data_IF_054407660316
#
_entry.id   IF_054407660316
#
_cell.length_a   1.000
_cell.length_b   1.000
_cell.length_c   1.000
_cell.angle_alpha   90.00
_cell.angle_beta   90.00
_cell.angle_gamma   90.00
#
_symmetry.space_group_name_H-M   'P 1'
#
loop_
_entity.id
_entity.type
_entity.pdbx_description
1 polymer ?
#
# COMPACT_ATOMS: atom_id res chain seq x y z
N UNK A 1 3.12 50.67 69.53
CA UNK A 1 4.22 49.89 69.97
C UNK A 1 3.86 48.45 68.87
N UNK A 2 4.72 47.02 68.16
CA UNK A 2 4.66 47.14 66.83
C UNK A 2 4.43 45.56 66.83
N UNK A 3 3.46 44.66 66.24
CA UNK A 3 4.53 43.76 65.38
C UNK A 3 2.91 42.99 64.48
N UNK A 4 2.84 43.55 63.32
CA UNK A 4 3.61 42.80 62.02
C UNK A 4 2.65 41.90 61.29
N UNK A 5 2.46 42.68 60.29
CA UNK A 5 1.72 42.32 58.36
C UNK A 5 2.44 40.91 58.41
N UNK A 6 2.39 40.00 57.29
CA UNK A 6 1.24 40.37 56.18
C UNK A 6 -0.26 39.81 55.86
N UNK A 7 -0.84 40.92 54.96
CA UNK A 7 -1.34 40.56 53.42
C UNK A 7 -1.27 39.12 52.97
N UNK A 8 -1.91 38.40 52.60
CA UNK A 8 -2.31 36.96 51.39
C UNK A 8 -2.05 37.99 49.78
N UNK A 9 -1.47 37.77 48.84
CA UNK A 9 -1.70 38.10 47.32
C UNK A 9 -2.47 37.29 46.97
N UNK A 10 -3.37 37.30 45.88
CA UNK A 10 -4.01 36.36 45.21
C UNK A 10 -3.59 35.74 44.08
N UNK A 11 -3.98 34.27 44.34
CA UNK A 11 -3.27 33.14 43.62
C UNK A 11 -3.47 33.59 42.02
N UNK A 12 -2.63 33.52 41.53
CA UNK A 12 -2.55 33.92 40.00
C UNK A 12 -3.16 32.02 39.45
N UNK A 13 -3.93 32.30 38.60
CA UNK A 13 -4.51 30.88 38.08
C UNK A 13 -3.71 30.50 37.25
N UNK A 14 -2.90 29.39 37.81
CA UNK A 14 -2.09 28.34 36.42
C UNK A 14 -3.06 28.05 35.65
N UNK A 15 -2.91 28.59 34.59
CA UNK A 15 -3.04 27.62 32.64
C UNK A 15 -2.67 25.77 33.27
N UNK A 16 -3.28 25.08 33.60
CA UNK A 16 -3.59 23.77 33.06
C UNK A 16 -3.25 23.45 31.89
N UNK A 17 -1.82 23.04 31.36
CA UNK A 17 -1.20 22.84 30.41
C UNK A 17 -2.50 21.16 29.73
N UNK A 18 -3.38 21.44 28.48
CA UNK A 18 -3.44 20.26 27.98
C UNK A 18 -2.92 19.03 28.11
N UNK A 19 -2.76 18.01 28.75
CA UNK A 19 -2.22 17.09 28.23
C UNK A 19 -2.48 16.66 26.72
N UNK A 20 -0.71 16.38 26.31
CA UNK A 20 -0.24 16.61 24.83
C UNK A 20 -0.96 14.78 25.04
N UNK A 21 -1.93 14.44 23.63
CA UNK A 21 -1.49 13.24 23.62
C UNK A 21 -0.90 12.16 23.42
N UNK A 22 -0.78 11.29 24.27
CA UNK A 22 0.10 10.05 24.44
C UNK A 22 0.46 9.30 23.15
N UNK A 23 1.71 9.51 22.52
CA UNK A 23 1.90 8.36 21.74
C UNK A 23 1.68 7.60 21.68
N UNK A 24 0.32 7.04 20.31
CA UNK A 24 0.08 5.77 20.15
C UNK A 24 1.68 4.94 20.02
N UNK A 25 1.06 3.70 20.90
CA UNK A 25 1.87 2.77 20.80
C UNK A 25 2.60 2.56 19.90
N UNK A 26 3.76 3.12 19.65
CA UNK A 26 5.17 2.88 18.74
C UNK A 26 5.84 1.86 19.69
N UNK A 27 5.36 0.39 19.33
CA UNK A 27 6.28 -0.26 19.05
C UNK A 27 6.97 0.12 18.37
N UNK A 28 8.58 0.53 19.29
CA UNK A 28 9.87 0.97 18.78
C UNK A 28 10.26 -0.52 17.53
N UNK A 29 9.77 -0.47 16.76
CA UNK A 29 10.38 -1.68 15.64
C UNK A 29 11.79 -1.06 15.71
N UNK A 30 12.41 -1.83 16.12
CA UNK A 30 13.81 -1.84 15.72
C UNK A 30 14.46 -1.57 13.82
N UNK A 31 14.11 -0.61 13.31
CA UNK A 31 14.91 -0.54 12.12
C UNK A 31 15.43 -1.64 11.34
N UNK A 32 14.67 -2.29 10.85
CA UNK A 32 15.35 -3.49 10.15
C UNK A 32 16.26 -3.05 8.77
N UNK A 33 17.21 -3.26 8.69
CA UNK A 33 18.48 -2.47 7.57
C UNK A 33 19.23 -1.27 7.49
N UNK A 34 19.90 -1.18 6.20
CA UNK A 34 20.65 -0.21 6.20
C UNK A 34 19.83 1.05 5.09
N UNK A 35 20.08 2.42 5.50
CA UNK A 35 19.36 3.54 5.00
C UNK A 35 19.61 3.04 3.34
N UNK A 36 19.15 3.40 2.33
CA UNK A 36 19.68 3.69 1.28
C UNK A 36 20.98 4.06 0.80
N UNK A 37 20.70 5.66 1.44
CA UNK A 37 22.48 6.41 1.46
C UNK A 37 23.64 6.22 2.23
N UNK A 38 23.49 5.24 3.07
CA UNK A 38 24.74 4.80 3.54
C UNK A 38 25.15 3.47 3.03
N UNK A 39 24.09 2.57 2.48
CA UNK A 39 24.78 1.51 1.99
C UNK A 39 25.18 1.86 0.24
N UNK A 40 24.65 2.78 -0.53
CA UNK A 40 25.79 3.44 -1.69
C UNK A 40 26.94 3.87 -1.77
N UNK A 41 27.13 3.89 0.47
CA UNK A 41 28.59 4.18 0.42
C UNK A 41 29.76 2.88 0.15
N UNK A 42 28.58 1.65 0.32
CA UNK A 42 29.21 0.26 0.64
C UNK A 42 29.64 -0.14 -0.72
N UNK A 43 28.84 0.42 -1.53
CA UNK A 43 29.05 -0.44 -3.05
C UNK A 43 30.00 0.26 -3.82
N UNK A 44 31.27 1.47 -3.56
CA UNK A 44 32.45 1.88 -3.78
C UNK A 44 33.45 0.80 -4.12
N UNK A 45 33.48 0.88 -5.66
CA UNK A 45 34.38 -0.65 -5.59
C UNK A 45 34.01 -1.64 -6.19
N UNK A 46 32.45 -1.90 -5.98
CA UNK A 46 32.03 -3.24 -6.03
C UNK A 46 31.61 -3.50 -7.52
N UNK A 47 31.22 -4.65 -8.19
CA UNK A 47 31.28 -4.83 -9.28
C UNK A 47 29.74 -4.14 -9.75
N UNK A 48 29.93 -3.87 -10.93
CA UNK A 48 28.52 -3.21 -11.52
C UNK A 48 28.06 -4.50 -12.33
N UNK A 49 26.69 -4.54 -12.01
CA UNK A 49 25.92 -5.56 -12.91
C UNK A 49 25.48 -5.34 -14.38
N UNK A 50 25.93 -5.93 -15.07
CA UNK A 50 24.93 -6.15 -16.73
C UNK A 50 23.49 -6.57 -16.95
N UNK A 51 23.47 -7.20 -15.77
CA UNK A 51 22.07 -8.14 -16.25
C UNK A 51 20.68 -7.60 -14.55
N UNK A 52 20.28 -6.83 -14.60
CA UNK A 52 18.63 -7.13 -13.18
C UNK A 52 17.69 -7.73 -13.84
N UNK A 53 17.29 -8.38 -12.38
CA UNK A 53 15.85 -8.38 -12.67
C UNK A 53 14.95 -8.04 -11.43
N UNK A 54 14.13 -7.45 -11.67
CA UNK A 54 12.92 -7.29 -10.72
C UNK A 54 12.47 -8.94 -10.52
N UNK A 55 12.74 -9.28 -9.24
CA UNK A 55 11.73 -10.64 -8.79
C UNK A 55 10.94 -9.88 -8.02
N UNK A 56 9.45 -10.51 -8.32
CA UNK A 56 8.04 -9.80 -8.08
C UNK A 56 7.55 -11.18 -7.37
N UNK A 57 8.48 -12.01 -6.45
CA UNK A 57 8.18 -13.81 -6.28
C UNK A 57 7.11 -14.12 -6.81
N UNK A 58 6.47 -13.60 -7.84
CA UNK A 58 5.39 -14.14 -8.75
C UNK A 58 6.05 -15.31 -10.01
N UNK A 59 5.01 -16.00 -10.22
CA UNK A 59 5.37 -17.27 -11.65
C UNK A 59 6.27 -16.61 -12.62
N UNK A 60 6.01 -15.50 -13.32
CA UNK A 60 6.78 -15.04 -14.75
C UNK A 60 8.29 -14.67 -14.19
N UNK A 61 8.12 -13.59 -13.21
CA UNK A 61 9.70 -13.49 -12.53
C UNK A 61 10.38 -14.95 -12.48
N UNK A 62 10.33 -15.56 -11.19
CA UNK A 62 10.77 -16.98 -10.79
C UNK A 62 11.04 -17.82 -12.01
N UNK A 63 10.03 -18.01 -13.12
CA UNK A 63 10.23 -18.53 -13.94
C UNK A 63 11.89 -18.27 -14.82
N UNK A 64 11.86 -16.74 -14.95
CA UNK A 64 13.10 -16.39 -15.42
C UNK A 64 14.06 -16.84 -14.75
N UNK A 65 14.05 -16.66 -13.47
CA UNK A 65 15.13 -16.37 -12.55
C UNK A 65 15.52 -18.20 -12.32
N UNK A 66 14.90 -19.31 -12.42
CA UNK A 66 15.03 -20.55 -11.83
C UNK A 66 15.50 -21.23 -13.63
N UNK A 67 15.30 -20.36 -14.53
CA UNK A 67 15.46 -21.27 -15.90
C UNK A 67 17.12 -20.39 -16.07
N UNK A 68 17.56 -19.18 -15.70
CA UNK A 68 18.58 -18.71 -16.02
C UNK A 68 19.62 -19.43 -15.01
N UNK A 69 19.09 -19.85 -14.17
CA UNK A 69 20.23 -20.62 -12.90
C UNK A 69 20.15 -22.43 -13.55
N UNK A 70 18.97 -22.96 -14.03
CA UNK A 70 19.26 -23.91 -14.38
C UNK A 70 19.57 -24.53 -15.52
N UNK A 71 19.45 -23.84 -17.09
CA UNK A 71 19.64 -23.67 -18.32
C UNK A 71 20.34 -22.88 -18.66
N UNK A 72 22.02 -22.87 -18.53
CA UNK A 72 23.05 -21.99 -18.91
C UNK A 72 22.99 -21.12 -19.97
N UNK A 73 22.65 -21.91 -20.87
CA UNK A 73 22.21 -21.86 -23.21
C UNK A 73 20.76 -21.00 -22.90
N UNK A 74 20.07 -20.63 -21.52
CA UNK A 74 19.24 -19.44 -21.65
C UNK A 74 19.56 -18.13 -21.38
N UNK A 75 20.92 -17.64 -21.34
CA UNK A 75 21.62 -16.51 -21.08
C UNK A 75 22.80 -16.62 -21.62
N UNK A 76 22.89 -15.17 -21.99
CA UNK A 76 24.78 -14.71 -22.04
C UNK A 76 25.46 -14.02 -21.58
N UNK A 77 24.95 -14.15 -20.56
CA UNK A 77 25.74 -13.15 -19.01
C UNK A 77 26.38 -14.42 -18.29
N UNK A 78 27.09 -13.96 -17.05
CA UNK A 78 27.51 -14.75 -15.62
C UNK A 78 26.58 -14.35 -14.98
N UNK A 79 26.19 -15.45 -14.11
CA UNK A 79 25.33 -15.46 -12.55
C UNK A 79 25.80 -14.09 -11.75
N UNK A 80 27.01 -14.23 -11.68
CA UNK A 80 27.96 -13.36 -11.36
C UNK A 80 27.69 -11.39 -11.73
N UNK A 81 27.13 -11.58 -13.07
CA UNK A 81 26.87 -10.00 -13.54
C UNK A 81 25.55 -9.84 -13.00
N UNK A 82 24.41 -11.06 -12.96
CA UNK A 82 23.27 -10.57 -12.50
C UNK A 82 23.02 -10.20 -11.16
N UNK A 83 22.04 -9.57 -10.95
CA UNK A 83 21.71 -9.27 -9.93
C UNK A 83 19.83 -9.12 -9.57
N UNK A 84 19.18 -10.11 -8.48
CA UNK A 84 18.01 -9.71 -8.13
C UNK A 84 17.57 -9.05 -7.53
N UNK A 85 16.79 -8.27 -8.02
CA UNK A 85 16.22 -6.92 -6.92
C UNK A 85 14.80 -7.27 -6.90
N UNK A 86 14.38 -7.21 -5.35
CA UNK A 86 12.94 -7.08 -4.90
C UNK A 86 12.66 -6.28 -3.77
N UNK A 87 11.75 -5.43 -4.20
CA UNK A 87 10.64 -4.16 -3.58
C UNK A 87 9.48 -5.44 -2.60
N UNK A 88 9.83 -5.49 -1.08
CA UNK A 88 9.37 -5.48 0.17
C UNK A 88 8.05 -4.04 0.02
N UNK A 89 7.11 -5.33 -0.23
CA UNK A 89 5.71 -4.28 0.27
C UNK A 89 4.71 -4.05 1.59
N UNK A 90 5.59 -5.26 2.68
CA UNK A 90 4.97 -5.48 3.58
C UNK A 90 3.87 -6.80 4.11
N UNK A 91 3.22 -7.11 2.62
CA UNK A 91 1.51 -7.74 2.64
C UNK A 91 1.58 -8.81 2.44
N UNK A 92 2.59 -8.97 1.34
CA UNK A 92 2.59 -10.14 1.00
C UNK A 92 2.20 -11.78 1.64
N UNK A 93 1.73 -12.52 0.90
CA UNK A 93 1.07 -13.57 1.65
C UNK A 93 2.59 -14.53 2.24
N UNK A 94 1.99 -14.54 3.53
CA UNK A 94 2.68 -16.04 4.48
C UNK A 94 3.33 -17.25 3.32
N UNK A 95 2.60 -17.28 2.86
CA UNK A 95 2.70 -18.73 1.52
C UNK A 95 3.87 -18.58 0.53
N UNK A 96 3.98 -17.41 -0.22
CA UNK A 96 4.51 -17.08 -0.95
C UNK A 96 6.11 -16.69 -0.77
N UNK A 97 5.85 -16.26 0.68
CA UNK A 97 7.56 -16.55 1.64
C UNK A 97 7.93 -17.43 1.46
N UNK A 98 7.05 -18.61 2.13
CA UNK A 98 7.40 -19.70 2.20
C UNK A 98 8.07 -20.72 1.01
N UNK A 99 7.50 -20.57 -0.08
CA UNK A 99 8.12 -21.23 -1.26
C UNK A 99 9.02 -20.47 -1.83
N UNK A 100 9.29 -19.16 -1.49
CA UNK A 100 10.47 -18.47 -2.03
C UNK A 100 12.04 -19.17 -1.62
N UNK A 101 11.48 -18.83 -0.13
CA UNK A 101 12.58 -19.35 0.87
C UNK A 101 12.99 -20.75 0.67
N UNK A 102 12.27 -21.75 0.31
CA UNK A 102 12.14 -23.28 0.53
C UNK A 102 13.25 -23.88 -1.11
N UNK A 103 12.41 -23.16 -2.09
CA UNK A 103 12.68 -23.41 -3.32
C UNK A 103 13.67 -22.51 -4.20
N UNK A 104 13.33 -20.87 -3.92
CA UNK A 104 14.06 -20.45 -4.61
C UNK A 104 15.88 -19.74 -3.99
N UNK A 105 15.41 -19.26 -2.60
CA UNK A 105 16.80 -19.08 -1.95
C UNK A 105 18.03 -19.70 -2.23
N UNK A 106 17.68 -21.41 -2.04
CA UNK A 106 19.07 -22.36 -1.82
C UNK A 106 19.34 -22.32 -3.03
N UNK A 107 18.71 -22.06 -4.29
CA UNK A 107 19.47 -22.14 -5.87
C UNK A 107 19.98 -20.77 -5.63
N UNK A 108 20.01 -20.06 -5.14
CA UNK A 108 20.52 -18.21 -5.39
C UNK A 108 21.70 -18.41 -4.63
N UNK A 109 21.67 -18.97 -3.06
CA UNK A 109 22.98 -19.48 -2.43
C UNK A 109 23.55 -20.32 -3.52
N UNK A 110 22.95 -21.78 -3.52
CA UNK A 110 24.41 -22.70 -4.67
C UNK A 110 24.77 -22.24 -5.70
N UNK A 111 24.54 -21.45 -6.17
CA UNK A 111 25.19 -20.49 -7.44
C UNK A 111 25.54 -18.81 -7.06
N UNK A 112 25.98 -18.77 -5.54
CA UNK A 112 26.06 -17.02 -5.57
C UNK A 112 25.68 -16.42 -6.21
N UNK A 113 24.39 -16.36 -6.37
CA UNK A 113 22.83 -15.25 -7.24
C UNK A 113 23.37 -14.31 -5.96
N UNK A 114 23.44 -12.64 -6.26
CA UNK A 114 23.26 -11.69 -5.33
C UNK A 114 21.61 -11.45 -5.36
N UNK A 115 21.42 -11.26 -3.94
CA UNK A 115 19.99 -10.68 -4.06
C UNK A 115 19.82 -9.82 -2.75
N UNK A 116 19.23 -8.54 -3.86
CA UNK A 116 18.99 -7.58 -2.93
C UNK A 116 17.55 -6.82 -2.27
N UNK A 117 17.15 -6.73 -1.21
CA UNK A 117 15.81 -6.88 -0.69
C UNK A 117 15.70 -5.19 -0.26
N UNK A 118 15.23 -4.53 -0.90
CA UNK A 118 14.62 -3.51 -0.62
C UNK A 118 13.06 -2.98 0.14
N UNK A 119 13.06 -2.16 1.17
CA UNK A 119 11.68 -1.33 1.14
C UNK A 119 11.54 0.03 1.35
N UNK A 120 9.90 0.60 1.44
CA UNK A 120 10.04 1.50 2.21
C UNK A 120 10.48 1.72 4.20
N UNK A 121 10.95 2.72 4.57
CA UNK A 121 10.86 2.95 5.80
C UNK A 121 9.78 4.31 6.32
N UNK A 122 9.09 5.03 5.16
CA UNK A 122 8.11 5.79 5.83
C UNK A 122 7.03 5.96 4.47
N UNK A 123 6.33 6.79 5.04
CA UNK A 123 5.55 7.04 3.49
C UNK A 123 5.66 7.25 2.33
N UNK A 124 6.91 8.40 2.17
CA UNK A 124 7.18 9.03 1.38
C UNK A 124 8.65 9.20 0.98
N UNK A 125 8.77 8.53 0.14
CA UNK A 125 10.62 8.13 -0.68
C UNK A 125 10.82 9.68 -2.00
N UNK A 126 12.51 9.79 -2.01
CA UNK A 126 12.10 10.71 -2.53
C UNK A 126 13.21 9.81 -4.10
N UNK A 127 13.76 10.05 -5.21
CA UNK A 127 14.43 9.84 -6.16
C UNK A 127 16.01 9.96 -5.26
N UNK A 128 16.25 10.54 -4.87
CA UNK A 128 17.67 10.94 -3.65
C UNK A 128 17.96 9.20 -3.14
N UNK A 129 17.02 8.46 -2.45
CA UNK A 129 17.11 7.45 -2.24
C UNK A 129 16.40 7.87 -0.49
N UNK A 130 15.91 8.73 -0.27
CA UNK A 130 14.95 8.94 1.56
C UNK A 130 14.27 8.06 1.37
N UNK A 131 13.67 7.72 2.81
CA UNK A 131 12.66 6.82 3.38
C UNK A 131 12.86 5.55 2.40
N UNK A 132 13.99 5.06 1.64
CA UNK A 132 14.46 3.33 1.05
C UNK A 132 15.36 3.18 2.09
N UNK A 133 15.18 1.95 2.33
CA UNK A 133 16.04 1.13 3.50
C UNK A 133 16.43 -0.40 2.56
N UNK A 134 17.70 -0.83 2.78
CA UNK A 134 18.37 -1.98 2.41
C UNK A 134 17.94 -3.30 3.17
N UNK A 135 17.14 -4.24 2.99
CA UNK A 135 16.80 -4.69 4.16
C UNK A 135 17.78 -6.55 4.62
N UNK A 136 18.27 -6.65 3.10
CA UNK A 136 19.43 -7.16 3.47
C UNK A 136 20.00 -7.44 1.59
N UNK A 137 21.40 -7.36 1.41
CA UNK A 137 22.00 -7.65 0.40
C UNK A 137 23.12 -8.47 0.18
N UNK A 138 22.85 -9.97 -0.53
CA UNK A 138 23.74 -10.94 -0.08
C UNK A 138 23.81 -11.75 -1.18
N UNK A 139 24.87 -12.62 -0.96
CA UNK A 139 25.27 -13.93 -2.25
C UNK A 139 24.37 -14.98 -1.54
N UNK A 140 24.43 -15.29 -0.71
CA UNK A 140 24.26 -16.57 0.42
C UNK A 140 22.54 -15.79 1.28
N UNK A 141 21.18 -15.56 0.45
CA UNK A 141 20.28 -15.24 1.65
C UNK A 141 19.60 -16.01 2.19
N UNK A 142 19.15 -15.95 3.39
CA UNK A 142 18.66 -17.08 4.11
C UNK A 142 16.87 -16.90 3.99
N UNK A 143 16.58 -15.46 4.20
CA UNK A 143 14.99 -15.35 4.48
C UNK A 143 14.52 -14.09 3.77
N UNK A 144 13.58 -14.09 3.43
CA UNK A 144 12.49 -12.86 2.53
C UNK A 144 12.09 -12.36 3.59
N UNK A 145 12.27 -10.79 3.81
CA UNK A 145 11.95 -9.69 4.46
C UNK A 145 10.49 -8.89 4.51
N UNK A 146 9.93 -10.14 4.23
CA UNK A 146 8.40 -10.22 3.56
C UNK A 146 7.93 -8.49 4.18
N UNK A 147 7.67 -8.63 6.22
CA UNK A 147 7.43 -7.26 6.28
C UNK A 147 8.03 -6.12 6.62
N UNK A 148 9.07 -6.14 5.65
CA UNK A 148 9.58 -4.62 5.67
C UNK A 148 9.61 -4.05 6.93
N UNK A 149 10.40 -2.60 6.57
CA UNK A 149 10.17 -1.72 7.68
C UNK A 149 8.85 -0.55 7.67
N UNK A 150 8.45 -0.54 6.62
CA UNK A 150 7.10 0.35 6.06
C UNK A 150 6.24 -0.41 5.36
N UNK A 151 5.11 -1.02 5.70
CA UNK A 151 4.17 -1.92 4.76
C UNK A 151 3.01 -0.66 3.56
N UNK A 152 2.83 -1.02 3.12
CA UNK A 152 1.45 -0.57 2.34
C UNK A 152 0.51 -0.44 3.39
N UNK A 153 0.15 -1.70 4.11
CA UNK A 153 -1.14 -1.43 5.24
C UNK A 153 -0.98 -0.29 5.69
N UNK A 154 0.14 0.04 6.35
CA UNK A 154 0.61 1.24 7.13
C UNK A 154 -0.14 2.48 6.41
N UNK A 155 0.84 2.51 5.14
CA UNK A 155 -0.05 3.79 4.40
C UNK A 155 -1.55 3.98 4.54
N UNK A 156 -1.82 2.74 4.04
CA UNK A 156 -3.37 2.34 3.69
C UNK A 156 -4.23 2.60 5.43
N UNK A 157 -3.83 2.44 6.36
CA UNK A 157 -3.95 2.63 7.78
C UNK A 157 -4.13 3.85 8.19
N UNK A 158 -2.95 4.75 7.73
CA UNK A 158 -2.65 6.27 8.37
C UNK A 158 -3.42 6.91 7.52
N UNK A 159 -3.79 6.66 6.10
CA UNK A 159 -4.34 7.55 5.39
C UNK A 159 -6.16 7.08 5.25
N UNK A 160 -6.59 6.07 5.84
CA UNK A 160 -8.22 5.25 5.71
C UNK A 160 -8.07 4.90 4.09
N UNK A 161 -7.60 4.78 3.50
CA UNK A 161 -7.61 4.66 2.26
C UNK A 161 -7.60 2.66 1.59
N UNK A 162 -8.04 2.03 0.34
CA UNK A 162 -7.76 0.79 -0.25
C UNK A 162 -7.19 1.63 -1.13
N UNK A 163 -6.18 0.19 -2.04
CA UNK A 163 -6.33 0.25 -3.30
C UNK A 163 -6.66 0.09 -3.79
N UNK A 164 -6.87 0.78 -5.23
CA UNK A 164 -8.03 0.58 -6.56
C UNK A 164 -7.78 -0.21 -7.90
N UNK A 165 -8.57 -0.82 -8.31
CA UNK A 165 -8.41 -1.29 -9.85
C UNK A 165 -7.71 0.00 -10.96
N UNK A 166 -8.96 0.90 -10.80
CA UNK A 166 -9.21 1.88 -11.77
C UNK A 166 -7.77 2.93 -11.35
N UNK A 167 -7.40 3.84 -12.44
CA UNK A 167 -6.14 4.71 -12.39
C UNK A 167 -4.42 4.24 -13.03
N UNK A 168 -3.96 4.84 -12.25
CA UNK A 168 -2.56 4.64 -12.53
C UNK A 168 -1.38 3.21 -11.90
N UNK A 169 -2.02 2.64 -10.65
CA UNK A 169 -1.80 1.66 -10.53
C UNK A 169 -0.93 1.99 -9.22
N UNK A 170 -1.35 3.60 -8.55
CA UNK A 170 -0.28 4.18 -7.73
C UNK A 170 0.46 3.34 -6.06
N UNK A 171 -0.52 2.21 -5.75
CA UNK A 171 0.36 1.62 -4.65
C UNK A 171 1.72 0.86 -5.32
N UNK A 172 1.51 0.14 -6.45
CA UNK A 172 2.69 -0.25 -7.51
C UNK A 172 3.85 0.93 -7.87
N UNK A 173 3.25 1.81 -8.14
CA UNK A 173 4.46 2.95 -8.63
C UNK A 173 5.04 3.13 -7.13
N UNK A 174 4.13 3.05 -6.09
CA UNK A 174 5.08 3.89 -4.97
C UNK A 174 5.94 3.16 -3.88
N UNK A 175 5.38 1.65 -3.75
CA UNK A 175 5.75 0.45 -2.83
C UNK A 175 6.89 0.25 -3.94
N UNK A 176 7.12 -0.14 -5.19
CA UNK A 176 8.41 -1.12 -5.68
C UNK A 176 8.95 -0.21 -6.82
N UNK A 177 8.28 0.76 -7.28
CA UNK A 177 8.97 1.47 -8.24
C UNK A 177 9.79 2.47 -7.97
N UNK A 178 9.26 3.29 -7.20
CA UNK A 178 9.78 4.43 -6.32
C UNK A 178 10.47 3.80 -5.20
N UNK A 179 10.78 2.88 -5.10
CA UNK A 179 11.81 2.03 -4.23
C UNK A 179 12.88 1.01 -5.10
N UNK A 180 12.59 0.57 -5.98
CA UNK A 180 13.63 -0.13 -6.94
C UNK A 180 14.53 0.85 -8.03
N UNK A 181 13.70 2.01 -8.52
CA UNK A 181 14.45 3.03 -9.19
C UNK A 181 15.95 3.20 -8.68
N UNK A 182 16.02 3.63 -7.30
CA UNK A 182 16.77 4.24 -6.76
C UNK A 182 18.22 3.78 -6.13
N UNK A 183 17.61 2.06 -5.71
CA UNK A 183 18.21 1.01 -5.96
C UNK A 183 18.86 0.58 -6.81
N UNK A 184 18.39 0.30 -8.45
CA UNK A 184 18.90 -0.26 -9.68
C UNK A 184 19.95 1.05 -9.68
N UNK A 185 19.85 2.55 -10.09
CA UNK A 185 20.38 3.59 -10.08
C UNK A 185 21.89 3.50 -9.01
N UNK A 186 21.46 2.84 -7.64
CA UNK A 186 22.62 2.87 -7.16
C UNK A 186 23.70 1.41 -7.76
N UNK A 187 23.32 0.61 -7.55
CA UNK A 187 23.64 -0.67 -8.63
C UNK A 187 24.78 -0.75 -9.43
N UNK A 188 23.99 0.08 -10.65
CA UNK A 188 24.01 0.23 -11.76
C UNK A 188 25.58 1.69 -12.12
N UNK A 189 25.33 2.34 -11.03
CA UNK A 189 26.28 3.91 -11.24
C UNK A 189 26.29 4.56 -12.53
N UNK A 190 25.01 4.57 -12.75
CA UNK A 190 25.09 4.87 -14.24
C UNK A 190 25.43 4.25 -15.77
N UNK A 191 25.76 3.31 -15.11
CA UNK A 191 26.44 2.57 -16.69
C UNK A 191 25.34 1.70 -17.30
N UNK A 192 25.61 1.44 -18.61
CA UNK A 192 24.63 0.63 -19.57
C UNK A 192 24.02 -0.85 -18.03
N UNK A 193 23.06 -0.97 -18.31
CA UNK A 193 22.61 -2.36 -17.95
C UNK A 193 21.27 -3.02 -18.85
N UNK A 194 21.04 -4.03 -18.79
CA UNK A 194 19.66 -5.05 -19.20
C UNK A 194 19.04 -4.92 -18.02
N UNK A 195 17.90 -4.83 -17.82
CA UNK A 195 16.78 -5.06 -16.89
C UNK A 195 15.44 -5.97 -17.75
N UNK A 196 15.53 -7.18 -16.95
CA UNK A 196 14.44 -8.19 -17.07
C UNK A 196 13.14 -7.76 -16.50
N UNK A 197 12.16 -7.63 -16.68
CA UNK A 197 10.58 -7.58 -16.50
C UNK A 197 9.79 -9.35 -16.81
N UNK A 198 9.41 -9.64 -16.01
CA UNK A 198 8.23 -10.99 -16.25
C UNK A 198 6.97 -10.73 -16.80
N UNK A 199 7.22 -9.96 -17.93
CA UNK A 199 6.02 -10.00 -19.02
C UNK A 199 6.17 -11.20 -19.62
N UNK A 200 4.89 -11.69 -19.81
CA UNK A 200 4.81 -13.25 -20.74
C UNK A 200 4.16 -13.57 -22.36
N UNK A 201 4.46 -14.30 -23.00
CA UNK A 201 4.24 -14.36 -24.82
C UNK A 201 2.53 -13.53 -24.84
N UNK A 202 1.98 -13.50 -24.17
CA UNK A 202 0.30 -13.11 -23.75
C UNK A 202 0.33 -11.19 -23.21
N UNK A 203 1.21 -10.70 -22.67
CA UNK A 203 1.39 -9.44 -22.60
C UNK A 203 1.98 -8.50 -23.07
N UNK A 204 2.12 -8.45 -24.46
CA UNK A 204 3.13 -7.90 -25.06
C UNK A 204 2.70 -6.52 -24.87
N UNK A 205 1.13 -5.77 -25.56
CA UNK A 205 0.78 -4.54 -25.16
C UNK A 205 1.53 -3.97 -23.42
N UNK A 206 1.49 -4.69 -22.38
CA UNK A 206 2.23 -4.22 -21.14
C UNK A 206 3.58 -3.80 -21.43
N UNK A 207 4.33 -4.61 -22.10
CA UNK A 207 5.89 -4.60 -22.52
C UNK A 207 6.10 -3.24 -23.71
N UNK A 208 5.40 -3.51 -24.78
CA UNK A 208 5.42 -2.52 -25.78
C UNK A 208 4.90 -1.58 -25.90
N UNK A 209 3.31 -1.29 -25.02
CA UNK A 209 2.85 -0.01 -25.42
C UNK A 209 1.74 -0.75 -26.64
N UNK A 210 0.77 0.45 -26.90
CA UNK A 210 0.21 0.82 -28.64
C UNK A 210 1.16 1.18 -29.19
N UNK A 211 2.09 1.02 -29.65
CA UNK A 211 2.80 0.90 -31.01
C UNK A 211 2.25 1.19 -31.89
N UNK A 212 1.35 0.69 -32.34
CA UNK A 212 0.53 0.46 -33.80
C UNK A 212 -1.14 1.49 -33.84
N UNK A 213 -1.22 1.66 -33.05
CA UNK A 213 -2.46 2.45 -32.89
C UNK A 213 -1.96 4.13 -32.80
N UNK A 214 -1.64 4.74 -32.77
CA UNK A 214 -1.42 6.20 -32.54
C UNK A 214 -1.71 6.40 -31.05
N UNK A 215 -2.28 6.01 -30.56
CA UNK A 215 -2.61 6.26 -28.85
C UNK A 215 -1.27 6.75 -28.22
N UNK A 216 -1.28 7.20 -26.53
CA UNK A 216 -0.33 8.03 -25.56
C UNK A 216 0.86 6.41 -25.40
N UNK A 217 1.31 6.45 -25.62
CA UNK A 217 2.50 5.44 -25.27
C UNK A 217 3.00 5.34 -24.13
N UNK A 218 2.20 4.25 -23.62
CA UNK A 218 2.49 3.54 -22.60
C UNK A 218 2.54 2.31 -22.52
N UNK A 219 3.59 1.55 -22.23
CA UNK A 219 4.86 0.82 -22.21
C UNK A 219 5.80 0.51 -21.23
N UNK A 220 6.41 -0.23 -20.47
CA UNK A 220 7.75 -0.35 -20.10
C UNK A 220 8.98 -0.05 -20.69
N UNK A 221 8.68 -0.63 -22.16
CA UNK A 221 10.05 -0.46 -23.15
C UNK A 221 10.00 0.87 -22.95
N UNK A 222 9.05 2.16 -23.37
CA UNK A 222 8.85 3.61 -23.43
C UNK A 222 9.44 4.17 -22.11
N UNK A 223 9.58 3.57 -20.84
CA UNK A 223 9.63 4.42 -19.79
C UNK A 223 10.98 4.38 -18.88
N UNK A 224 11.81 4.16 -19.42
CA UNK A 224 12.87 3.86 -18.92
C UNK A 224 13.98 4.80 -19.33
N UNK A 225 15.34 5.07 -18.40
CA UNK A 225 16.32 5.92 -18.09
C UNK A 225 17.01 5.10 -19.85
N UNK A 226 18.20 6.59 -20.28
CA UNK A 226 18.83 6.34 -21.51
C UNK A 226 19.51 4.84 -20.95
N UNK A 227 20.10 4.63 -20.00
CA UNK A 227 21.30 3.82 -19.90
C UNK A 227 20.68 2.32 -19.57
N UNK A 228 19.30 1.79 -19.38
CA UNK A 228 18.60 0.85 -19.46
C UNK A 228 17.93 0.27 -20.75
N UNK A 229 18.67 -0.97 -20.64
CA UNK A 229 17.77 -2.02 -21.65
C UNK A 229 16.85 -2.40 -21.35
N UNK A 230 15.73 -2.59 -21.32
CA UNK A 230 14.54 -3.36 -20.70
C UNK A 230 14.55 -4.77 -22.03
N UNK A 231 14.44 -5.80 -21.09
CA UNK A 231 14.35 -7.31 -21.81
C UNK A 231 13.48 -7.58 -21.02
N UNK A 232 12.74 -8.88 -22.20
CA UNK A 232 11.32 -9.89 -21.73
C UNK A 232 11.88 -11.19 -22.26
N UNK A 233 12.17 -12.03 -21.46
CA UNK A 233 12.78 -13.50 -21.33
C UNK A 233 11.81 -14.31 -21.66
N UNK A 234 10.62 -14.38 -21.18
CA UNK A 234 9.57 -15.05 -21.87
C UNK A 234 8.92 -14.43 -23.04
N UNK A 235 8.81 -13.46 -22.92
CA UNK A 235 8.54 -13.44 -24.86
C UNK A 235 9.20 -13.91 -25.87
N UNK A 236 10.29 -13.33 -25.74
CA UNK A 236 11.53 -14.41 -26.38
C UNK A 236 11.72 -15.77 -26.58
N UNK A 237 11.56 -16.30 -25.54
CA UNK A 237 10.98 -17.97 -25.26
C UNK A 237 9.75 -18.03 -25.93
N UNK A 238 9.08 -17.10 -25.91
CA UNK A 238 7.78 -17.73 -26.25
C UNK A 238 7.08 -18.71 -25.31
N UNK A 239 7.16 -17.91 -23.47
CA UNK A 239 6.47 -19.06 -22.41
C UNK A 239 5.04 -17.99 -22.40
N UNK A 240 4.18 -18.53 -22.09
CA UNK A 240 2.89 -18.28 -21.61
C UNK A 240 3.03 -18.34 -20.14
N UNK A 241 1.95 -17.88 -19.37
CA UNK A 241 1.90 -18.13 -18.20
C UNK A 241 1.72 -19.59 -17.93
N UNK A 242 0.91 -20.96 -18.44
CA UNK A 242 1.01 -22.18 -18.10
C UNK A 242 2.42 -22.70 -18.33
N UNK A 243 3.26 -22.58 -19.29
CA UNK A 243 4.49 -23.15 -19.38
C UNK A 243 5.38 -22.79 -18.13
N UNK A 244 5.13 -21.57 -17.66
CA UNK A 244 6.10 -20.96 -16.37
C UNK A 244 5.36 -21.62 -14.96
N UNK A 245 4.42 -21.76 -14.91
CA UNK A 245 4.00 -22.65 -13.89
C UNK A 245 4.49 -23.99 -14.22
N UNK A 246 4.23 -24.54 -15.06
CA UNK A 246 4.93 -25.98 -15.24
C UNK A 246 5.91 -26.63 -15.54
N UNK A 247 6.74 -25.42 -15.65
CA UNK A 247 8.53 -25.44 -15.33
C UNK A 247 9.21 -25.30 -14.15
N UNK A 248 8.50 -24.04 -13.53
CA UNK A 248 8.27 -24.31 -11.94
C UNK A 248 7.91 -25.12 -11.48
N UNK A 249 6.89 -25.94 -11.20
CA UNK A 249 6.82 -27.24 -10.66
C UNK A 249 7.67 -27.87 -11.30
N UNK A 250 8.17 -28.15 -12.38
CA UNK A 250 9.36 -29.01 -12.95
C UNK A 250 10.77 -29.19 -12.08
N UNK A 251 11.11 -27.74 -11.49
CA UNK A 251 12.05 -27.53 -10.70
C UNK A 251 11.86 -27.81 -9.65
N UNK A 252 10.71 -27.50 -9.30
CA UNK A 252 10.29 -27.27 -7.27
C UNK A 252 10.10 -28.78 -7.19
N UNK A 253 9.79 -30.01 -7.88
CA UNK A 253 9.31 -31.06 -7.64
C UNK A 253 7.57 -31.28 -7.42
N UNK A 254 7.21 -30.23 -7.96
CA UNK A 254 5.71 -30.48 -8.08
C UNK A 254 5.10 -29.39 -7.49
N UNK A 255 5.27 -28.23 -6.49
CA UNK A 255 4.88 -27.12 -5.83
C UNK A 255 3.80 -26.54 -7.15
N UNK A 256 2.50 -26.34 -6.46
CA UNK A 256 1.95 -25.07 -6.90
C UNK A 256 2.14 -23.66 -6.53
N UNK A 257 2.95 -23.17 -7.57
CA UNK A 257 3.34 -21.69 -7.41
C UNK A 257 2.33 -20.95 -7.34
N UNK A 258 1.79 -20.53 -6.13
CA UNK A 258 0.76 -19.36 -6.01
C UNK A 258 0.99 -18.02 -6.78
N UNK A 259 -0.04 -17.30 -6.96
CA UNK A 259 -0.21 -15.69 -7.10
C UNK A 259 0.31 -15.03 -6.26
N UNK A 260 1.73 -13.92 -6.76
CA UNK A 260 2.05 -13.62 -5.11
C UNK A 260 1.17 -12.04 -5.92
N UNK A 261 0.96 -11.36 -4.64
CA UNK A 261 0.35 -9.92 -4.49
C UNK A 261 0.37 -9.72 -2.77
N UNK A 262 -0.30 -8.38 -2.46
CA UNK A 262 -0.71 -8.33 -1.46
C UNK A 262 -1.73 -8.98 -0.31
N UNK A 263 -2.39 -9.54 0.35
CA UNK A 263 -3.51 -9.79 0.35
C UNK A 263 -4.91 -9.25 -0.36
N UNK A 264 -4.58 -8.10 0.19
CA UNK A 264 -6.00 -7.04 0.28
C UNK A 264 -5.63 -6.58 -1.55
N UNK A 265 -5.29 -7.54 -2.28
CA UNK A 265 -4.85 -6.90 -3.66
C UNK A 265 -6.13 -6.29 -4.47
N UNK A 266 -6.62 -5.42 -4.57
CA UNK A 266 -7.79 -5.32 -5.32
C UNK A 266 -7.63 -6.19 -7.26
N UNK A 267 -6.83 -6.16 -7.92
CA UNK A 267 -6.23 -6.68 -8.76
C UNK A 267 -6.48 -8.13 -9.25
N UNK A 268 -6.07 -9.04 -8.09
CA UNK A 268 -6.57 -10.27 -7.05
C UNK A 268 -7.79 -10.56 -7.17
N UNK A 269 -8.81 -9.77 -6.60
CA UNK A 269 -10.28 -9.84 -6.54
C UNK A 269 -10.99 -8.93 -7.97
N UNK A 270 -9.89 -8.83 -8.91
CA UNK A 270 -10.76 -8.37 -10.20
C UNK A 270 -11.87 -8.98 -10.54
N UNK A 271 -11.59 -10.48 -10.63
CA UNK A 271 -12.63 -11.27 -11.43
C UNK A 271 -12.82 -12.49 -10.37
N UNK A 272 -13.80 -13.36 -10.78
CA UNK A 272 -14.52 -14.97 -10.29
C UNK A 272 -13.22 -15.74 -9.90
N UNK A 273 -12.21 -15.92 -10.54
CA UNK A 273 -11.07 -16.70 -10.59
C UNK A 273 -10.09 -16.50 -9.56
N UNK A 274 -10.33 -15.14 -9.82
CA UNK A 274 -9.09 -14.29 -8.60
C UNK A 274 -9.71 -14.26 -7.20
N UNK A 275 -10.60 -14.45 -7.00
CA UNK A 275 -11.28 -14.17 -5.74
C UNK A 275 -12.01 -15.52 -5.14
N UNK A 276 -11.94 -16.67 -6.00
CA UNK A 276 -11.89 -18.02 -5.44
C UNK A 276 -10.78 -18.28 -4.75
N UNK A 277 -9.41 -17.97 -5.83
CA UNK A 277 -8.15 -18.03 -5.40
C UNK A 277 -7.77 -17.37 -4.08
N UNK A 278 -8.63 -15.74 -3.64
CA UNK A 278 -7.68 -15.54 -2.18
C UNK A 278 -9.04 -16.06 -1.36
N UNK A 279 -9.98 -16.58 -1.52
CA UNK A 279 -11.04 -17.14 -0.69
C UNK A 279 -10.74 -18.10 0.01
N UNK A 280 -9.96 -19.45 -1.12
CA UNK A 280 -9.11 -20.49 -0.57
C UNK A 280 -7.92 -19.71 0.01
N UNK A 281 -7.24 -18.85 -0.48
CA UNK A 281 -6.09 -18.93 1.07
C UNK A 281 -6.73 -18.03 2.33
N UNK A 282 -7.60 -17.03 2.14
CA UNK A 282 -8.47 -16.91 3.64
C UNK A 282 -8.72 -17.78 4.08
N UNK A 283 -9.43 -18.56 3.83
CA UNK A 283 -9.46 -20.46 4.27
C UNK A 283 -8.69 -20.41 5.15
N UNK A 284 -7.40 -20.47 4.60
CA UNK A 284 -6.20 -21.83 5.01
C UNK A 284 -5.76 -20.51 5.97
N UNK A 285 -5.61 -19.19 5.63
CA UNK A 285 -5.09 -17.82 6.85
C UNK A 285 -5.76 -17.11 7.13
N UNK A 286 -6.58 -17.62 7.99
CA UNK A 286 -8.08 -16.19 8.36
C UNK A 286 -7.50 -15.08 9.17
N UNK A 287 -6.11 -14.84 9.50
CA UNK A 287 -5.75 -13.89 10.05
C UNK A 287 -5.73 -12.34 8.80
N UNK A 288 -5.24 -12.79 7.51
CA UNK A 288 -5.27 -12.30 5.88
C UNK A 288 -6.65 -11.93 5.90
N UNK A 289 -7.48 -12.72 6.04
CA UNK A 289 -8.94 -11.95 5.82
C UNK A 289 -9.38 -11.05 6.94
N UNK A 290 -9.12 -11.01 8.00
CA UNK A 290 -9.05 -10.05 9.12
C UNK A 290 -8.30 -8.47 8.39
N UNK A 291 -6.96 -8.64 8.16
CA UNK A 291 -6.69 -7.73 7.87
C UNK A 291 -7.72 -6.71 6.54
N UNK A 292 -7.40 -7.74 6.11
CA UNK A 292 -8.49 -7.18 4.00
C UNK A 292 -9.69 -6.57 4.99
N UNK A 293 -10.62 -6.93 5.95
CA UNK A 293 -11.53 -6.30 6.72
C UNK A 293 -11.38 -5.06 7.14
N UNK A 294 -10.17 -5.14 7.90
CA UNK A 294 -9.74 -4.26 8.63
C UNK A 294 -9.53 -3.06 7.72
N UNK A 295 -8.57 -3.02 7.03
CA UNK A 295 -8.08 -2.27 5.65
C UNK A 295 -9.59 -1.65 4.96
N UNK A 296 -10.41 -2.36 4.74
CA UNK A 296 -11.73 -2.08 4.35
C UNK A 296 -12.39 -0.87 4.92
N UNK A 297 -12.22 -1.63 6.02
CA UNK A 297 -13.82 -0.76 7.53
C UNK A 297 -13.28 0.39 7.60
N UNK A 298 -12.00 0.62 7.87
CA UNK A 298 -11.51 2.08 7.91
C UNK A 298 -11.49 3.13 6.74
N UNK A 299 -11.47 2.50 5.58
CA UNK A 299 -11.62 3.58 4.54
C UNK A 299 -13.20 3.62 4.68
N UNK A 300 -14.07 2.62 4.18
CA UNK A 300 -15.21 2.84 4.27
C UNK A 300 -16.10 4.19 5.08
N UNK A 301 -15.69 3.68 6.72
CA UNK A 301 -15.86 4.41 7.55
C UNK A 301 -15.55 6.11 7.35
N UNK A 302 -14.87 6.48 6.36
CA UNK A 302 -14.31 7.67 6.11
C UNK A 302 -14.79 8.28 4.73
N UNK A 303 -15.27 7.36 3.69
CA UNK A 303 -15.69 7.27 2.68
C UNK A 303 -16.56 5.99 2.01
N UNK A 304 -17.63 6.26 2.60
CA UNK A 304 -19.02 5.43 2.26
C UNK A 304 -18.76 4.77 0.81
N UNK A 305 -18.25 5.07 -0.19
CA UNK A 305 -17.65 4.79 -1.80
C UNK A 305 -16.52 4.30 -2.03
N UNK A 306 -15.94 4.07 -1.13
CA UNK A 306 -14.26 3.65 -0.99
C UNK A 306 -14.08 2.05 -0.79
N UNK A 307 -15.01 1.66 -1.16
CA UNK A 307 -14.57 -0.02 -0.86
C UNK A 307 -13.71 -0.94 -1.88
N UNK A 308 -12.96 -2.05 -1.12
CA UNK A 308 -11.92 -2.51 -2.31
C UNK A 308 -12.18 -3.14 -3.52
N UNK A 309 -13.59 -3.46 -3.08
CA UNK A 309 -13.94 -3.87 -4.71
C UNK A 309 -14.57 -3.08 -5.50
N UNK A 310 -14.48 -2.93 -7.10
CA UNK A 310 -15.37 -2.19 -7.70
C UNK A 310 -16.77 -2.41 -7.43
N UNK A 311 -17.41 -2.80 -7.22
CA UNK A 311 -18.37 -3.50 -6.64
C UNK A 311 -19.02 -4.26 -5.46
N UNK A 312 -19.42 -4.30 -4.70
CA UNK A 312 -19.57 -4.72 -3.60
C UNK A 312 -18.48 -4.46 -2.01
N UNK A 313 -18.55 -5.08 -1.02
CA UNK A 313 -18.18 -4.84 0.16
C UNK A 313 -17.11 -6.53 -0.23
N UNK A 314 -15.80 -6.15 0.73
CA UNK A 314 -14.85 -7.32 0.85
C UNK A 314 -15.59 -8.29 2.35
N UNK A 315 -16.28 -7.67 3.06
CA UNK A 315 -17.56 -8.19 4.15
C UNK A 315 -18.54 -8.86 3.65
N UNK A 316 -18.57 -8.46 2.43
CA UNK A 316 -20.23 -9.23 1.37
C UNK A 316 -19.88 -10.71 0.77
N UNK A 317 -18.02 -10.38 0.62
CA UNK A 317 -17.36 -11.67 0.10
C UNK A 317 -17.39 -12.89 0.59
N UNK A 318 -16.66 -12.41 2.11
CA UNK A 318 -16.47 -13.36 3.05
C UNK A 318 -17.56 -13.83 3.35
N UNK A 319 -18.80 -13.31 3.68
CA UNK A 319 -20.22 -13.69 3.97
C UNK A 319 -20.41 -15.07 2.79
N UNK A 320 -20.39 -14.33 1.64
CA UNK A 320 -21.24 -15.40 0.94
C UNK A 320 -20.42 -16.58 0.56
N UNK A 321 -18.37 -16.49 1.13
CA UNK A 321 -17.93 -17.69 0.89
C UNK A 321 -18.05 -18.62 2.29
N UNK A 322 -19.32 -18.66 2.92
CA UNK A 322 -19.25 -18.47 4.69
C UNK A 322 -18.23 -18.94 5.10
N UNK A 323 -16.88 -17.67 5.07
CA UNK A 323 -16.10 -17.80 5.97
C UNK A 323 -16.91 -16.92 7.46
N UNK A 324 -17.82 -17.52 7.93
CA UNK A 324 -17.78 -17.12 9.21
C UNK A 324 -17.11 -16.93 10.45
N UNK A 325 -15.90 -17.88 10.32
CA UNK A 325 -14.92 -17.68 11.60
C UNK A 325 -14.16 -16.60 11.42
N UNK A 326 -14.07 -16.17 10.13
CA UNK A 326 -13.14 -15.07 9.53
C UNK A 326 -13.65 -13.71 10.15
N UNK A 327 -15.26 -13.63 9.71
CA UNK A 327 -16.07 -12.83 10.29
C UNK A 327 -15.62 -12.32 12.01
N UNK A 328 -16.23 -13.49 12.90
CA UNK A 328 -16.02 -13.36 14.27
C UNK A 328 -14.45 -13.14 14.73
N UNK A 329 -13.29 -13.50 13.78
CA UNK A 329 -12.32 -12.80 14.05
C UNK A 329 -11.96 -11.30 14.02
N UNK A 330 -13.19 -10.84 12.97
CA UNK A 330 -12.50 -9.50 12.50
C UNK A 330 -13.36 -8.54 13.39
N UNK A 331 -14.45 -9.47 13.60
CA UNK A 331 -15.54 -8.37 15.51
C UNK A 331 -14.55 -8.70 16.55
N UNK A 332 -14.00 -9.56 16.59
CA UNK A 332 -12.65 -9.72 18.00
C UNK A 332 -11.86 -8.33 17.80
N UNK A 333 -11.27 -8.09 16.81
CA UNK A 333 -10.03 -7.41 16.13
C UNK A 333 -10.56 -6.08 16.37
N UNK A 334 -11.99 -5.75 15.93
CA UNK A 334 -12.62 -4.63 16.39
C UNK A 334 -12.86 -4.43 17.59
N UNK A 335 -13.33 -4.82 18.44
CA UNK A 335 -13.79 -5.06 19.54
C UNK A 335 -12.31 -4.51 20.58
N UNK A 336 -11.35 -5.48 20.14
CA UNK A 336 -10.29 -5.67 20.85
C UNK A 336 -9.12 -4.37 20.71
N UNK A 337 -9.71 -3.23 19.51
CA UNK A 337 -8.89 -2.17 18.87
C UNK A 337 -9.09 -0.83 19.62
N UNK A 338 -8.62 -0.22 19.66
CA UNK A 338 -8.65 1.01 20.39
C UNK A 338 -9.30 2.06 18.83
N UNK A 339 -10.50 2.95 18.99
CA UNK A 339 -10.95 3.67 18.40
C UNK A 339 -10.54 4.72 18.19
N UNK A 340 -11.43 5.68 17.10
CA UNK A 340 -11.10 7.33 17.21
C UNK A 340 -12.41 7.78 16.43
N UNK A 341 -12.98 8.68 16.92
CA UNK A 341 -14.05 9.52 16.88
C UNK A 341 -13.47 10.83 15.82
N UNK A 342 -13.92 10.81 14.57
CA UNK A 342 -13.52 11.50 13.73
C UNK A 342 -14.17 12.47 12.65
N UNK A 343 -14.29 13.32 13.28
CA UNK A 343 -15.00 14.67 12.10
C UNK A 343 -14.22 14.58 10.20
N UNK A 344 -15.01 14.11 9.42
CA UNK A 344 -14.91 14.15 8.13
C UNK A 344 -15.39 15.24 7.50
N UNK A 345 -15.06 16.02 6.98
CA UNK A 345 -15.01 16.60 6.15
C UNK A 345 -15.00 16.93 4.37
N UNK A 346 -15.53 16.53 3.23
CA UNK A 346 -15.48 16.70 1.94
C UNK A 346 -15.58 17.66 0.70
N UNK A 347 -14.82 18.12 0.18
CA UNK A 347 -15.56 18.87 -1.03
C UNK A 347 -15.20 18.23 -2.21
N UNK A 348 -16.30 17.25 -2.83
CA UNK A 348 -16.51 17.27 -4.27
C UNK A 348 -16.67 18.14 -5.25
N UNK A 349 -15.54 17.90 -6.04
CA UNK A 349 -15.23 18.90 -7.82
C UNK A 349 -15.91 18.09 -8.23
N UNK A 350 -16.33 19.13 -9.40
CA UNK A 350 -16.68 18.51 -10.84
C UNK A 350 -15.65 18.45 -11.94
N UNK A 351 -15.53 17.30 -12.99
CA UNK A 351 -14.01 17.56 -13.82
C UNK A 351 -14.22 18.44 -14.85
N UNK A 352 -12.66 18.37 -14.75
CA UNK A 352 -12.39 19.69 -15.62
C UNK A 352 -13.30 19.62 -17.14
N UNK A 353 -13.55 18.64 -17.60
CA UNK A 353 -14.21 18.31 -19.04
C UNK A 353 -15.93 18.16 -18.70
N UNK A 354 -16.24 18.07 -17.93
CA UNK A 354 -17.31 17.65 -17.56
C UNK A 354 -17.62 18.30 -16.27
N UNK A 355 -18.46 18.98 -15.99
CA UNK A 355 -19.40 19.35 -14.81
C UNK A 355 -19.93 18.68 -14.26
N UNK A 356 -20.94 18.03 -14.51
CA UNK A 356 -22.01 17.04 -13.82
C UNK A 356 -20.93 15.52 -13.90
N UNK A 357 -19.76 15.34 -13.96
CA UNK A 357 -19.47 14.44 -13.08
C UNK A 357 -17.93 14.55 -12.00
N UNK A 358 -17.74 13.85 -11.34
CA UNK A 358 -16.76 13.94 -10.55
C UNK A 358 -15.25 14.07 -10.67
N UNK A 359 -14.87 15.01 -10.43
CA UNK A 359 -13.36 15.14 -10.84
C UNK A 359 -12.21 14.59 -9.44
N UNK A 360 -12.49 15.76 -8.65
CA UNK A 360 -11.38 15.87 -7.51
C UNK A 360 -12.73 15.66 -6.04
N UNK A 361 -12.16 14.71 -5.03
CA UNK A 361 -12.05 14.88 -3.79
C UNK A 361 -11.23 15.49 -2.99
N UNK A 362 -11.62 16.49 -2.24
CA UNK A 362 -10.34 17.29 -1.18
C UNK A 362 -11.31 16.91 -0.20
N UNK A 363 -10.40 16.05 1.18
CA UNK A 363 -10.76 16.01 2.77
C UNK A 363 -10.34 16.74 3.57
N UNK A 364 -10.87 17.11 4.45
CA UNK A 364 -10.25 17.15 5.87
C UNK A 364 -10.94 15.85 6.63
N UNK A 365 -9.74 15.31 7.56
CA UNK A 365 -9.64 14.58 8.40
C UNK A 365 -9.19 15.10 9.86
N UNK A 366 -10.79 15.34 10.78
CA UNK A 366 -9.95 15.57 12.02
C UNK A 366 -10.44 14.46 13.42
N UNK A 367 -9.08 13.91 14.00
CA UNK A 367 -9.51 13.08 15.27
C UNK A 367 -10.13 13.88 16.52
N UNK A 368 -10.71 13.77 16.73
CA UNK A 368 -11.90 14.35 18.12
C UNK A 368 -11.73 13.60 19.20
N UNK A 369 -11.77 12.37 19.86
CA UNK A 369 -11.27 11.55 20.91
C UNK A 369 -10.76 10.22 20.23
N UNK A 370 -10.49 9.75 21.13
CA UNK A 370 -9.98 8.27 21.35
C UNK A 370 -10.56 7.09 22.42
N UNK A 371 -10.93 6.31 22.14
CA UNK A 371 -11.25 5.14 23.73
C UNK A 371 -11.83 3.98 22.56
N UNK A 372 -12.41 3.32 23.53
CA UNK A 372 -13.48 2.25 22.94
C UNK A 372 -13.83 2.45 21.95
N UNK A 373 -14.33 1.25 21.23
CA UNK A 373 -15.70 1.43 20.44
C UNK A 373 -17.16 1.34 20.67
N UNK A 374 -17.74 1.43 22.47
CA UNK A 374 -18.44 1.33 22.60
C UNK A 374 -19.15 2.88 23.45
N UNK A 375 -17.54 2.83 23.71
CA UNK A 375 -17.67 4.41 24.77
C UNK A 375 -17.46 5.40 23.63
N UNK A 376 -17.44 5.66 22.38
CA UNK A 376 -17.01 6.39 21.40
C UNK A 376 -18.55 5.99 20.56
N UNK A 377 -18.83 5.43 20.22
CA UNK A 377 -20.60 5.18 19.96
C UNK A 377 -21.65 5.95 20.86
N UNK A 378 -21.46 5.40 22.41
CA UNK A 378 -22.29 6.44 23.12
C UNK A 378 -22.06 7.60 22.57
N UNK A 379 -21.12 8.33 23.00
CA UNK A 379 -20.41 9.42 22.58
C UNK A 379 -21.61 10.15 21.02
N UNK A 380 -20.88 9.05 20.25
CA UNK A 380 -21.60 9.33 19.08
C UNK A 380 -23.38 9.86 18.91
N UNK A 381 -23.88 8.63 19.63
CA UNK A 381 -25.49 8.52 19.75
C UNK A 381 -25.59 9.77 20.37
N UNK A 382 -25.20 10.30 21.75
CA UNK A 382 -25.70 11.36 22.33
C UNK A 382 -25.61 12.90 21.84
N UNK A 383 -24.40 12.79 21.19
CA UNK A 383 -24.52 14.09 20.15
C UNK A 383 -25.40 14.16 19.21
N UNK A 384 -25.86 12.90 18.52
CA UNK A 384 -26.77 12.73 17.60
C UNK A 384 -28.09 13.25 18.32
N UNK A 385 -28.35 12.69 19.28
CA UNK A 385 -29.72 12.98 20.26
C UNK A 385 -30.15 14.18 20.82
N UNK A 386 -28.76 14.74 20.48
CA UNK A 386 -28.61 16.48 21.02
C UNK A 386 -29.31 17.49 19.99
N UNK A 387 -28.34 17.05 18.91
CA UNK A 387 -28.10 17.73 17.89
C UNK A 387 -29.29 17.58 16.62
N UNK A 388 -30.06 16.79 16.97
CA UNK A 388 -31.29 16.17 15.75
C UNK A 388 -30.72 15.69 14.56
N UNK A 389 -29.63 15.24 14.23
CA UNK A 389 -29.28 15.37 12.92
C UNK A 389 -29.38 13.53 13.03
N UNK A 390 -29.64 13.18 11.44
CA UNK A 390 -29.53 11.93 10.92
C UNK A 390 -28.19 10.68 11.68
N UNK A 391 -28.18 9.87 11.04
CA UNK A 391 -27.42 8.71 11.83
C UNK A 391 -27.92 7.85 10.84
N UNK A 392 -26.64 7.13 9.94
CA UNK A 392 -27.04 5.98 9.52
C UNK A 392 -25.54 4.83 9.94
N UNK A 393 -26.08 3.84 9.78
CA UNK A 393 -25.60 2.53 10.23
C UNK A 393 -25.27 1.58 8.69
N UNK A 394 -24.24 1.06 8.13
CA UNK A 394 -23.95 -0.10 7.27
C UNK A 394 -22.74 -0.66 7.63
N UNK A 395 -23.21 -1.58 7.82
CA UNK A 395 -22.08 -3.42 8.38
C UNK A 395 -21.35 -2.41 9.58
N UNK A 396 -21.80 -1.87 10.74
CA UNK A 396 -21.20 -1.85 12.20
C UNK A 396 -20.58 -0.36 11.75
N UNK A 397 -20.47 -0.01 10.73
CA UNK A 397 -20.18 1.70 10.62
C UNK A 397 -20.94 3.00 10.45
N UNK A 398 -21.37 3.87 12.11
CA UNK A 398 -22.59 4.44 11.99
C UNK A 398 -21.13 5.52 11.97
N UNK A 399 -22.19 6.70 11.07
CA UNK A 399 -22.20 8.35 10.80
C UNK A 399 -23.03 8.66 11.32
N UNK A 400 -22.63 10.22 11.75
CA UNK A 400 -23.61 11.21 12.08
C UNK A 400 -23.16 12.06 10.99
N UNK A 401 -24.55 12.87 10.29
CA UNK A 401 -24.55 13.17 9.18
C UNK A 401 -25.29 14.64 9.50
N UNK A 402 -23.87 16.00 9.13
CA UNK A 402 -24.10 16.89 9.61
C UNK A 402 -23.96 17.86 8.66
N UNK A 403 -24.02 17.02 7.16
CA UNK A 403 -24.21 17.47 5.85
C UNK A 403 -24.40 16.63 4.93
N UNK A 404 -25.04 16.22 4.08
CA UNK A 404 -25.31 15.37 2.94
C UNK A 404 -24.70 15.98 1.69
N UNK A 405 -24.29 14.82 0.95
CA UNK A 405 -23.65 15.37 -0.83
C UNK A 405 -24.94 15.97 -1.15
N UNK A 406 -25.15 16.88 -1.61
CA UNK A 406 -26.61 17.92 -2.49
C UNK A 406 -26.51 17.22 -4.11
N UNK A 407 -27.19 17.24 -4.83
CA UNK A 407 -27.16 16.87 -6.01
C UNK A 407 -26.41 17.46 -7.09
N UNK A 408 -25.75 18.26 -7.34
CA UNK A 408 -24.67 19.05 -8.46
C UNK A 408 -23.69 19.31 -7.33
N UNK A 409 -22.69 19.65 -8.60
CA UNK A 409 -21.12 19.80 -8.54
C UNK A 409 -20.95 21.23 -8.68
N UNK A 410 -20.36 21.58 -7.69
CA UNK A 410 -19.22 21.27 -6.41
C UNK A 410 -20.13 21.15 -5.08
N UNK A 411 -20.16 20.17 -4.36
CA UNK A 411 -20.89 19.74 -3.09
C UNK A 411 -19.90 19.35 -1.94
N UNK A 412 -20.54 19.23 -0.83
CA UNK A 412 -20.15 19.25 0.20
C UNK A 412 -20.66 17.99 1.25
N UNK A 413 -19.47 17.60 2.06
CA UNK A 413 -20.43 16.25 2.60
C UNK A 413 -19.35 16.28 4.12
N UNK A 414 -20.37 16.51 5.13
CA UNK A 414 -19.77 16.55 6.60
C UNK A 414 -20.33 15.90 7.34
N UNK A 415 -19.67 14.63 8.32
CA UNK A 415 -20.27 13.93 9.07
C UNK A 415 -19.07 13.23 10.68
N UNK A 416 -19.54 13.23 11.18
CA UNK A 416 -18.91 12.55 12.32
C UNK A 416 -19.22 11.10 12.38
N UNK A 417 -17.78 9.91 12.40
CA UNK A 417 -17.50 8.91 12.32
C UNK A 417 -17.16 7.81 13.43
N UNK A 418 -16.87 6.76 13.39
CA UNK A 418 -15.83 5.80 14.86
C UNK A 418 -15.02 5.10 13.25
N UNK A 419 -14.03 4.71 13.80
CA UNK A 419 -13.36 4.29 13.00
C UNK A 419 -12.39 3.26 13.38
N UNK A 420 -11.39 2.25 13.86
CA UNK A 420 -10.27 1.81 14.35
C UNK A 420 -8.89 2.50 14.49
N UNK A 421 -8.30 2.89 15.31
CA UNK A 421 -7.35 3.77 15.38
C UNK A 421 -6.32 3.17 14.65
N UNK A 422 -5.46 4.45 14.16
CA UNK A 422 -4.29 4.38 13.65
C UNK A 422 -3.94 5.22 12.32
N UNK A 423 -5.00 5.88 11.79
CA UNK A 423 -5.53 7.03 10.93
C UNK A 423 -4.96 8.20 11.59
N UNK A 424 -4.38 9.27 10.43
CA UNK A 424 -3.78 10.66 11.00
C UNK A 424 -4.65 11.86 10.90
N UNK A 425 -4.66 13.12 11.47
CA UNK A 425 -4.76 14.19 10.84
C UNK A 425 -4.65 14.89 9.36
N UNK A 426 -5.48 15.22 8.49
CA UNK A 426 -5.24 15.54 7.23
C UNK A 426 -6.13 16.44 6.44
N UNK A 427 -5.11 17.39 6.06
CA UNK A 427 -6.16 18.61 5.12
C UNK A 427 -5.44 18.93 4.21
N UNK A 428 -5.55 19.68 3.36
CA UNK A 428 -5.04 20.86 2.33
C UNK A 428 -5.04 21.95 3.26
N UNK A 429 -3.45 22.88 2.86
CA UNK A 429 -3.42 24.23 3.94
C UNK A 429 -4.36 24.83 3.08
N UNK A 430 -5.27 24.92 2.16
CA UNK A 430 -6.57 25.88 1.51
C UNK A 430 -7.86 25.66 1.94
N UNK A 431 -7.64 23.77 2.75
CA UNK A 431 -9.23 23.45 2.69
C UNK A 431 -10.11 24.19 3.16
N UNK A 432 -10.03 24.46 4.54
CA UNK A 432 -10.85 25.49 5.16
C UNK A 432 -11.32 26.89 4.87
N UNK A 433 -10.23 27.60 3.51
CA UNK A 433 -10.72 28.42 2.64
C UNK A 433 -11.62 27.77 1.66
N UNK A 434 -11.46 27.12 1.16
CA UNK A 434 -12.45 26.12 0.01
C UNK A 434 -13.87 25.83 0.48
N UNK A 435 -13.84 25.04 1.56
CA UNK A 435 -15.29 24.72 2.34
C UNK A 435 -16.09 26.26 2.46
N UNK A 436 -15.51 27.18 2.98
CA UNK A 436 -16.03 28.77 3.35
C UNK A 436 -16.24 29.57 2.34
N UNK A 437 -15.70 29.52 1.44
CA UNK A 437 -16.37 29.85 0.04
C UNK A 437 -17.45 29.13 -0.60
N UNK A 438 -17.71 27.64 -0.79
CA UNK A 438 -18.41 27.04 -1.30
C UNK A 438 -19.68 27.24 -0.01
N UNK A 439 -19.49 27.36 1.43
CA UNK A 439 -20.58 27.83 2.25
C UNK A 439 -21.44 29.13 2.09
N UNK A 440 -20.44 30.05 1.60
CA UNK A 440 -21.17 31.54 0.78
C UNK A 440 -21.79 31.33 -0.38
N UNK A 441 -21.53 30.07 -2.01
CA UNK A 441 -22.14 30.34 -2.44
C UNK A 441 -20.99 30.64 -3.81
N UNK A 442 -19.58 30.96 -2.97
CA UNK A 442 -18.77 31.68 -3.75
C UNK A 442 -18.07 30.48 -4.79
N UNK A 443 -17.48 30.82 -6.00
CA UNK A 443 -16.87 30.01 -6.75
C UNK A 443 -15.70 29.51 -6.40
N UNK A 444 -14.99 28.12 -6.45
CA UNK A 444 -14.20 27.98 -6.08
C UNK A 444 -13.05 27.98 -7.38
N UNK A 445 -12.23 29.13 -7.29
CA UNK A 445 -11.00 29.71 -8.29
C UNK A 445 -10.11 28.46 -7.86
N UNK A 446 -9.69 27.53 -8.79
CA UNK A 446 -8.24 27.01 -8.23
C UNK A 446 -7.49 28.17 -8.75
N UNK A 447 -6.61 28.03 -7.72
CA UNK A 447 -4.95 28.47 -7.29
C UNK A 447 -4.45 28.08 -7.63
N UNK A 448 -3.58 28.03 -9.01
CA UNK A 448 -2.76 27.42 -10.11
C UNK A 448 -1.76 26.82 -9.08
#
# INVERSE_FOLDING_TARGET
MPSQHPTQAPTRSGRRATPRPSSIGSRTRSRVGTPLRQWREQLTGSRRPSMILSWGLGVDSTAILLRWIQEPASRDFALEDLVVVVAMTGDEWASTGRDCEDHVLPLLRAHGVRLVQAARSRLHTTIAGDGIVILDDSRSPERLHLDGDFRLSDELTLTATVPQVGGDRRCSLRAKGAVLDPVIDALTAGRGYRHAIGFEANELTRAFGNLHTGGKKKGDHVQGPANRSAVYPLIDWNWDRQRCIDFIAGVTGGIVWEKSACSYCPFSLANKEGRQRVLERIAADPAAGVDILMIEHRSLALNPAQGLLGRGSAIDLIRQADLGHVLTAFHDALDASDHVLVEVRRILRPAAKDPAKLGRADRSIRIIATGSRAQLQQRLHQKAARAGFPVSDHDGITRLWLRRRGATLPTREHFVTIAPAGLADKAKPDFDLWWRRLDAGQPLHDTA
#
